data_IF_810851178097
#
_entry.id   IF_810851178097
#
_cell.length_a   1.000
_cell.length_b   1.000
_cell.length_c   1.000
_cell.angle_alpha   90.00
_cell.angle_beta   90.00
_cell.angle_gamma   90.00
#
_symmetry.space_group_name_H-M   'P 1'
#
loop_
_entity.id
_entity.type
_entity.pdbx_description
1 polymer ?
#
# COMPACT_ATOMS: atom_id res chain seq x y z
N UNK A 1 -13.18 -7.78 5.22
CA UNK A 1 -12.82 -5.97 5.69
C UNK A 1 -13.69 -5.58 4.76
N UNK A 2 -14.50 -4.15 5.24
CA UNK A 2 -15.39 -3.42 4.20
C UNK A 2 -14.14 -2.68 3.62
N UNK A 3 -14.64 -2.61 2.04
CA UNK A 3 -13.19 -1.37 1.69
C UNK A 3 -13.79 0.21 2.04
N UNK A 4 -15.09 -0.42 1.54
CA UNK A 4 -15.73 1.23 1.73
C UNK A 4 -16.17 1.42 3.02
N UNK A 5 -15.99 1.10 4.05
CA UNK A 5 -16.49 1.59 5.23
C UNK A 5 -14.97 2.35 6.14
N UNK A 6 -13.94 1.69 5.38
CA UNK A 6 -12.45 1.84 5.56
C UNK A 6 -11.63 3.35 4.83
N UNK A 7 -12.35 3.18 3.51
CA UNK A 7 -12.41 4.65 2.56
C UNK A 7 -12.95 5.84 3.12
N UNK A 8 -14.25 5.45 3.69
CA UNK A 8 -15.05 6.86 4.61
C UNK A 8 -14.14 7.23 5.68
N UNK A 9 -12.70 6.76 5.57
CA UNK A 9 -12.01 7.35 7.10
C UNK A 9 -10.89 7.93 6.02
N UNK A 10 -10.97 8.08 4.80
CA UNK A 10 -9.57 8.75 4.15
C UNK A 10 -10.23 10.25 4.67
N UNK A 11 -9.11 11.21 5.23
CA UNK A 11 -9.13 12.72 5.18
C UNK A 11 -10.03 12.51 6.46
N UNK A 12 -10.22 11.82 7.88
CA UNK A 12 -10.63 12.00 8.94
C UNK A 12 -9.33 12.16 9.95
N UNK A 13 -9.47 11.92 10.96
CA UNK A 13 -8.38 12.15 12.16
C UNK A 13 -7.54 10.62 11.87
N UNK A 14 -8.42 9.75 11.10
CA UNK A 14 -7.98 8.34 11.68
C UNK A 14 -7.27 8.34 10.19
N UNK A 15 -7.23 8.82 9.10
CA UNK A 15 -6.08 8.76 8.24
C UNK A 15 -4.80 8.39 8.97
N UNK A 16 -4.52 7.96 7.57
CA UNK A 16 -3.02 7.38 8.69
C UNK A 16 -2.28 6.18 7.01
N UNK A 17 -1.30 6.34 7.25
CA UNK A 17 -0.30 4.88 6.40
C UNK A 17 -1.09 3.53 6.65
N UNK A 18 -1.06 3.35 7.99
CA UNK A 18 -1.64 1.94 8.51
C UNK A 18 -3.22 2.07 8.19
N UNK A 19 -3.76 3.16 7.73
CA UNK A 19 -5.28 3.15 7.34
C UNK A 19 -4.92 2.50 6.14
N UNK A 20 -4.50 3.27 5.28
CA UNK A 20 -3.93 3.09 3.91
C UNK A 20 -3.90 2.05 3.54
N UNK A 21 -2.56 0.93 4.20
CA UNK A 21 -2.03 -0.04 3.97
C UNK A 21 -3.34 -0.95 4.47
N UNK A 22 -4.15 -0.85 5.12
CA UNK A 22 -5.17 -1.56 5.87
C UNK A 22 -6.17 -2.12 4.40
N UNK A 23 -6.76 -0.89 3.61
CA UNK A 23 -7.64 -0.83 2.54
C UNK A 23 -6.46 -1.56 1.53
N UNK A 24 -5.46 -1.49 1.27
CA UNK A 24 -4.54 -2.28 0.27
C UNK A 24 -4.82 -3.17 0.40
N UNK A 25 -4.41 -4.08 1.75
CA UNK A 25 -4.92 -5.15 2.07
C UNK A 25 -6.04 -5.91 1.77
N UNK A 26 -6.98 -5.08 2.18
CA UNK A 26 -8.41 -5.66 1.69
C UNK A 26 -8.64 -5.59 0.11
N UNK A 27 -8.22 -4.66 -0.57
CA UNK A 27 -8.09 -4.79 -2.16
C UNK A 27 -7.80 -5.41 -2.78
N UNK A 28 -5.94 -6.06 -2.15
CA UNK A 28 -5.70 -7.35 -2.67
C UNK A 28 -6.11 -8.80 -2.20
N UNK A 29 -6.91 -8.69 -1.70
CA UNK A 29 -7.69 -9.79 -1.46
C UNK A 29 -9.07 -10.16 -2.27
N UNK A 30 -9.48 -8.65 -2.97
CA UNK A 30 -10.31 -8.83 -4.03
C UNK A 30 -9.68 -9.18 -5.29
N UNK A 31 -8.58 -8.97 -5.10
CA UNK A 31 -7.58 -9.02 -6.67
C UNK A 31 -7.39 -7.83 -7.61
N UNK A 32 -8.08 -6.73 -6.45
CA UNK A 32 -8.07 -5.50 -6.98
C UNK A 32 -6.60 -5.05 -7.37
N UNK A 33 -6.04 -5.30 -8.00
CA UNK A 33 -3.99 -4.83 -7.54
C UNK A 33 -3.71 -3.60 -7.91
N UNK A 34 -4.42 -2.92 -9.07
CA UNK A 34 -4.01 -1.51 -9.13
C UNK A 34 -4.57 -0.57 -8.41
N UNK A 35 -5.98 -0.82 -8.00
CA UNK A 35 -6.05 0.12 -6.41
C UNK A 35 -5.43 0.08 -5.52
N UNK A 36 -4.89 -1.45 -4.93
CA UNK A 36 -4.72 -1.59 -3.79
C UNK A 36 -2.91 -0.86 -3.83
N UNK A 37 -2.11 -1.16 -4.98
CA UNK A 37 -1.11 -0.43 -5.44
C UNK A 37 -1.08 1.26 -4.80
N UNK A 38 -1.87 1.89 -5.41
CA UNK A 38 -2.53 3.44 -5.21
C UNK A 38 -2.25 3.15 -3.69
N UNK A 39 -3.06 2.62 -3.07
CA UNK A 39 -3.41 2.92 -1.78
C UNK A 39 -1.77 2.01 -0.89
N UNK A 40 -0.84 1.71 -1.15
CA UNK A 40 0.15 1.44 -0.87
C UNK A 40 0.75 2.51 -0.95
N UNK A 41 1.20 3.38 -2.47
CA UNK A 41 2.57 4.09 -2.69
C UNK A 41 1.72 5.62 -1.72
N UNK A 42 0.40 5.61 -1.54
CA UNK A 42 0.19 6.67 -0.29
C UNK A 42 0.59 6.81 1.03
N UNK A 43 0.13 5.40 0.98
CA UNK A 43 1.11 5.05 2.78
C UNK A 43 2.34 4.85 2.83
N UNK A 44 3.00 5.07 1.86
CA UNK A 44 4.61 5.42 1.88
C UNK A 44 4.84 6.83 2.01
N UNK A 45 3.72 7.32 1.07
CA UNK A 45 4.31 9.11 1.06
C UNK A 45 3.78 9.45 1.85
N UNK A 46 2.82 8.84 2.78
CA UNK A 46 2.56 9.27 4.30
C UNK A 46 3.34 9.46 5.61
N UNK A 47 3.46 7.66 5.73
CA UNK A 47 5.08 7.78 6.59
C UNK A 47 5.99 6.38 5.49
N UNK A 48 7.17 7.38 5.19
CA UNK A 48 8.15 6.46 4.94
C UNK A 48 9.15 5.74 5.44
N UNK A 49 9.18 5.55 6.69
CA UNK A 49 9.15 4.59 7.76
C UNK A 49 8.42 3.59 7.57
N UNK A 50 7.01 3.64 7.40
CA UNK A 50 6.94 2.30 7.46
C UNK A 50 6.76 0.96 6.48
N UNK A 51 7.80 0.80 6.92
CA UNK A 51 8.54 -0.55 6.03
C UNK A 51 7.19 -1.80 5.85
N UNK A 52 6.52 -2.02 6.47
CA UNK A 52 5.20 -2.45 5.99
C UNK A 52 4.86 -2.70 4.85
N UNK A 53 4.54 -1.53 4.56
CA UNK A 53 3.91 -0.91 3.34
C UNK A 53 4.66 -1.03 2.11
N UNK A 54 5.78 -0.86 2.06
CA UNK A 54 7.47 -0.58 1.17
C UNK A 54 7.18 -2.35 1.09
N UNK A 55 7.26 -3.06 1.69
CA UNK A 55 7.46 -4.44 1.56
C UNK A 55 5.86 -5.09 1.02
N UNK A 56 4.94 -5.06 1.43
CA UNK A 56 3.43 -4.87 0.54
C UNK A 56 3.61 -4.77 -1.05
N UNK A 57 4.15 -3.42 -1.27
CA UNK A 57 4.26 -2.69 -2.89
C UNK A 57 4.64 -3.36 -3.19
N UNK A 58 6.35 -4.10 -2.93
CA UNK A 58 7.10 -4.28 -3.36
C UNK A 58 6.56 -5.96 -4.09
N UNK A 59 5.94 -6.91 -3.22
CA UNK A 59 5.27 -7.87 -3.31
C UNK A 59 4.06 -7.77 -4.46
N UNK A 60 3.40 -6.85 -4.32
CA UNK A 60 2.16 -6.43 -5.18
C UNK A 60 2.49 -6.23 -6.87
N UNK A 61 3.69 -5.63 -7.08
CA UNK A 61 4.59 -5.36 -8.04
C UNK A 61 4.97 -6.43 -8.85
N UNK A 62 5.47 -7.69 -7.93
CA UNK A 62 6.07 -8.61 -8.09
C UNK A 62 5.34 -9.62 -9.01
N UNK A 63 3.41 -9.82 -8.34
CA UNK A 63 2.89 -10.26 -8.87
C UNK A 63 1.93 -9.80 -9.99
N UNK A 64 1.91 -8.88 -10.10
CA UNK A 64 1.98 -8.17 -11.64
C UNK A 64 2.94 -8.19 -12.82
N UNK A 65 3.44 -9.14 -12.65
CA UNK A 65 4.73 -9.36 -13.18
C UNK A 65 5.87 -7.65 -13.21
N UNK A 66 5.92 -7.17 -12.42
CA UNK A 66 6.93 -5.87 -12.71
C UNK A 66 7.86 -6.51 -11.40
N UNK A 67 8.83 -7.09 -11.62
CA UNK A 67 9.76 -6.75 -10.93
C UNK A 67 10.87 -6.12 -10.83
N UNK A 68 11.20 -5.37 -11.86
CA UNK A 68 11.89 -3.34 -11.30
C UNK A 68 11.30 -3.08 -10.41
N UNK A 69 9.71 -2.27 -11.00
CA UNK A 69 9.27 -1.36 -9.69
C UNK A 69 9.16 -2.16 -8.37
N UNK A 70 9.07 -3.78 -7.92
CA UNK A 70 9.33 -4.12 -6.94
C UNK A 70 10.37 -4.13 -6.28
N UNK A 71 11.71 -4.61 -6.95
CA UNK A 71 13.30 -3.92 -6.71
C UNK A 71 13.09 -2.38 -6.33
N UNK A 72 12.60 -1.50 -6.96
CA UNK A 72 12.59 -0.19 -6.61
C UNK A 72 11.85 0.29 -5.25
N UNK A 73 10.52 -0.58 -4.81
CA UNK A 73 9.78 -0.03 -4.00
C UNK A 73 10.83 -0.74 -2.24
N UNK A 74 11.70 -1.86 -2.53
CA UNK A 74 12.15 -2.40 -1.70
C UNK A 74 13.06 -1.13 -1.36
N UNK A 75 14.20 -1.13 -1.93
CA UNK A 75 15.12 -0.08 -2.23
C UNK A 75 14.41 1.13 -1.18
N UNK A 76 13.65 1.91 -1.67
CA UNK A 76 13.14 2.91 -1.05
C UNK A 76 12.46 2.66 -0.05
N UNK A 77 12.29 1.40 -0.16
CA UNK A 77 11.86 1.13 1.97
C UNK A 77 12.41 0.88 2.60
N UNK A 78 14.19 0.32 2.27
CA UNK A 78 15.51 0.52 3.15
C UNK A 78 15.53 1.59 3.39
N UNK A 79 15.90 2.52 2.72
CA UNK A 79 16.31 4.01 2.58
C UNK A 79 15.39 4.87 3.22
N UNK A 80 14.43 4.49 3.03
CA UNK A 80 13.66 5.54 4.43
C UNK A 80 13.32 5.11 5.61
#
# INVERSE_FOLDING_TARGET
MDVEALRKLIGTKRDSALLRATIATALLREDRLEEAEEQLVEATTMDPAYTAAWKQLGNLRLAVDNPTGARDAWQSGIEA
#
